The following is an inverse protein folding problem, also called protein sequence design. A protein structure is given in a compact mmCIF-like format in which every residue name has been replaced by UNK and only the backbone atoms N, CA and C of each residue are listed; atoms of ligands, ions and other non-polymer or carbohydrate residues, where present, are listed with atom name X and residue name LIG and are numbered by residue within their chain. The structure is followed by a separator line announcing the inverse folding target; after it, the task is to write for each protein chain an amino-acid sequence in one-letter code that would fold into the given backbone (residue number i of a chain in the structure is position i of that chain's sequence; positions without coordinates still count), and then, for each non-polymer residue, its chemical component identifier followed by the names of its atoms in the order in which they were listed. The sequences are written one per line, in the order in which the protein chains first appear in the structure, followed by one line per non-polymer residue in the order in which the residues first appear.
data_IF_467822262247
#
_entry.id   IF_467822262247
#
_cell.length_a   1.000
_cell.length_b   1.000
_cell.length_c   1.000
_cell.angle_alpha   90.00
_cell.angle_beta   90.00
_cell.angle_gamma   90.00
#
_symmetry.space_group_name_H-M   'P 1'
#
loop_
_entity.id
_entity.type
_entity.pdbx_description
1 polymer ?
#
# COMPACT_ATOMS: atom_id res chain seq x y z
N UNK A 1 1.70 27.01 1.10
CA UNK A 1 1.65 25.55 2.02
C UNK A 1 1.90 24.35 0.62
N UNK A 2 0.89 23.73 -0.07
CA UNK A 2 1.10 22.99 -0.64
C UNK A 2 1.72 23.17 -1.83
N UNK A 3 2.01 24.06 -2.52
CA UNK A 3 2.98 23.79 -3.19
C UNK A 3 4.36 23.64 -3.19
N UNK A 4 4.78 24.25 -1.53
CA UNK A 4 6.13 23.72 -0.94
C UNK A 4 6.07 22.12 -1.18
N UNK A 5 5.21 21.77 -0.54
CA UNK A 5 5.07 20.46 0.02
C UNK A 5 5.19 19.82 -1.52
N UNK A 6 4.40 20.00 -2.32
CA UNK A 6 4.50 19.17 -3.72
C UNK A 6 5.69 19.15 -4.30
N UNK A 7 6.57 20.67 -4.37
CA UNK A 7 7.61 20.72 -5.04
C UNK A 7 9.28 19.84 -4.26
N UNK A 8 9.17 20.21 -2.59
CA UNK A 8 9.76 19.37 -1.85
C UNK A 8 9.84 17.64 -1.90
N UNK A 9 9.27 17.28 -1.88
CA UNK A 9 8.60 15.86 -2.56
C UNK A 9 9.20 15.24 -3.47
N UNK A 10 8.52 16.07 -4.74
CA UNK A 10 8.85 15.54 -6.02
C UNK A 10 10.46 16.02 -6.21
N UNK A 11 11.35 16.93 -5.78
CA UNK A 11 12.86 17.29 -5.76
C UNK A 11 13.33 15.76 -4.86
N UNK A 12 12.82 14.97 -3.69
CA UNK A 12 13.34 14.31 -2.98
C UNK A 12 13.76 12.71 -3.63
N UNK A 13 12.28 12.45 -4.16
CA UNK A 13 12.31 12.07 -5.23
C UNK A 13 12.56 11.53 -5.91
N UNK A 14 13.06 12.70 -7.11
CA UNK A 14 13.70 12.77 -8.35
C UNK A 14 15.06 12.46 -7.78
N UNK A 15 15.18 12.58 -6.58
CA UNK A 15 16.86 12.96 -6.12
C UNK A 15 16.94 11.12 -5.31
N UNK A 16 16.16 10.18 -5.77
CA UNK A 16 16.00 8.79 -4.96
C UNK A 16 15.71 8.61 -3.67
N UNK A 17 15.31 9.18 -3.11
CA UNK A 17 14.71 9.26 -1.73
C UNK A 17 13.96 8.17 -1.68
N UNK A 18 13.59 7.47 -0.24
CA UNK A 18 12.49 6.67 -0.14
C UNK A 18 11.56 7.47 -0.02
N UNK A 19 10.16 6.92 -0.72
CA UNK A 19 8.78 8.07 -0.67
C UNK A 19 8.43 8.47 0.90
N UNK A 20 8.51 7.24 1.77
CA UNK A 20 8.29 8.12 3.18
C UNK A 20 9.62 8.96 3.57
N UNK A 21 10.66 9.03 3.18
CA UNK A 21 11.57 10.06 3.74
C UNK A 21 10.92 11.30 2.82
N UNK A 22 10.79 11.24 1.61
CA UNK A 22 10.48 12.27 0.95
C UNK A 22 8.83 13.11 1.77
N UNK A 23 8.31 12.46 2.06
CA UNK A 23 6.62 12.91 2.74
C UNK A 23 7.30 13.39 3.55
N UNK A 24 7.77 12.97 4.87
CA UNK A 24 8.20 13.07 6.36
C UNK A 24 8.84 14.48 6.32
N UNK A 25 9.97 14.07 5.99
CA UNK A 25 10.71 15.76 4.98
C UNK A 25 10.38 17.21 4.36
N UNK A 26 9.01 16.72 3.74
CA UNK A 26 8.44 17.69 2.81
C UNK A 26 7.49 18.07 3.61
N UNK A 27 6.82 17.10 4.95
CA UNK A 27 5.69 17.23 5.58
C UNK A 27 6.61 18.44 6.66
N UNK A 28 7.24 18.03 7.54
CA UNK A 28 8.12 18.82 8.27
C UNK A 28 9.16 20.27 7.85
N UNK A 29 9.02 20.16 6.94
CA UNK A 29 9.76 22.07 5.69
C UNK A 29 8.37 22.71 5.79
N UNK A 30 7.05 22.32 5.46
CA UNK A 30 5.81 22.88 6.11
C UNK A 30 5.70 23.44 7.24
N UNK A 31 5.92 22.67 7.98
CA UNK A 31 5.44 23.08 9.33
C UNK A 31 6.72 24.40 9.73
N UNK A 32 7.53 23.86 9.33
CA UNK A 32 8.51 25.03 9.99
C UNK A 32 8.54 26.37 8.97
N UNK A 33 8.17 26.09 8.13
CA UNK A 33 7.70 27.74 7.41
C UNK A 33 6.16 28.37 7.36
N UNK A 34 5.45 27.39 7.84
CA UNK A 34 3.98 27.76 8.45
C UNK A 34 3.44 27.19 9.18
N UNK A 35 3.61 28.26 10.46
CA UNK A 35 3.26 27.76 11.96
C UNK A 35 2.13 27.40 11.94
N UNK A 36 1.23 26.26 12.05
CA UNK A 36 -0.07 25.79 12.41
C UNK A 36 -0.87 26.09 13.61
N UNK A 37 -1.63 24.65 13.66
CA UNK A 37 -2.24 24.86 14.78
C UNK A 37 -0.84 23.95 16.08
N UNK A 38 -1.32 24.26 17.69
CA UNK A 38 -0.53 23.53 18.80
C UNK A 38 -0.03 22.07 18.43
N UNK A 39 0.90 21.82 18.37
CA UNK A 39 1.52 20.40 18.50
C UNK A 39 1.19 19.38 18.59
N UNK A 40 0.26 19.43 20.03
CA UNK A 40 -0.75 18.69 20.46
C UNK A 40 -1.84 18.26 19.53
N UNK A 41 -2.50 19.10 18.17
CA UNK A 41 -3.61 18.82 17.53
C UNK A 41 -2.62 17.99 16.35
N UNK A 42 -1.48 18.22 16.33
CA UNK A 42 -0.74 17.45 14.93
C UNK A 42 -0.66 16.17 14.96
N UNK A 43 -0.56 15.79 16.13
CA UNK A 43 -0.65 14.48 17.33
C UNK A 43 -1.76 13.20 16.66
N UNK A 44 -3.25 14.33 17.08
CA UNK A 44 -4.44 13.78 16.93
C UNK A 44 -4.72 13.52 15.42
N UNK A 45 -3.83 14.81 14.45
CA UNK A 45 -4.05 14.32 13.19
C UNK A 45 -3.03 13.49 12.57
N UNK A 46 -2.08 13.22 12.82
CA UNK A 46 -1.06 12.05 13.13
C UNK A 46 -2.03 10.78 12.99
N UNK A 47 -1.81 10.94 14.16
CA UNK A 47 -3.03 9.28 14.77
C UNK A 47 -4.06 8.70 13.79
N UNK A 48 -4.89 9.92 13.88
CA UNK A 48 -6.38 9.95 13.11
C UNK A 48 -5.81 9.61 11.92
N UNK A 49 -4.79 9.94 10.80
CA UNK A 49 -4.58 9.55 9.38
C UNK A 49 -3.82 8.42 9.26
N UNK A 50 -3.35 7.38 10.54
CA UNK A 50 -3.38 5.66 10.77
C UNK A 50 -4.39 5.54 10.74
N UNK A 51 -5.19 5.44 9.50
CA UNK A 51 -6.43 4.12 9.49
C UNK A 51 -5.99 3.11 9.22
N UNK A 52 -6.27 2.89 10.59
CA UNK A 52 -6.12 1.10 11.10
C UNK A 52 -6.15 0.23 10.51
N UNK A 53 -7.39 -0.03 9.86
CA UNK A 53 -8.46 -0.26 8.87
C UNK A 53 -7.19 -0.65 7.59
N UNK A 54 -6.25 0.26 7.24
CA UNK A 54 -4.99 0.46 6.17
C UNK A 54 -4.15 -0.67 6.03
N UNK A 55 -3.86 -0.02 7.64
CA UNK A 55 -2.88 -1.39 7.96
C UNK A 55 -2.59 -2.07 8.60
N UNK A 56 -4.00 -2.59 9.07
CA UNK A 56 -4.48 -3.97 9.20
C UNK A 56 -4.57 -5.19 8.23
N UNK A 57 -4.81 -4.42 7.14
CA UNK A 57 -5.53 -5.07 5.46
C UNK A 57 -3.94 -5.70 5.47
N UNK A 58 -2.71 -5.15 5.72
CA UNK A 58 -1.40 -6.13 5.12
C UNK A 58 -1.43 -7.58 5.92
N UNK A 59 -1.22 -7.55 7.56
CA UNK A 59 -1.33 -8.80 8.24
C UNK A 59 -2.13 -9.67 7.62
N UNK A 60 -3.31 -8.89 7.62
CA UNK A 60 -4.64 -10.12 7.42
C UNK A 60 -4.71 -10.96 5.74
N UNK A 61 -3.78 -10.01 4.56
CA UNK A 61 -3.53 -10.79 3.58
C UNK A 61 -2.35 -11.49 3.44
N UNK A 62 -1.22 -11.15 4.59
CA UNK A 62 -0.48 -12.61 5.08
C UNK A 62 -1.06 -13.78 5.49
N UNK A 63 -2.15 -13.09 6.30
CA UNK A 63 -2.38 -14.55 7.43
C UNK A 63 -3.58 -15.29 6.57
N UNK A 64 -4.57 -14.77 5.31
CA UNK A 64 -4.94 -14.90 4.22
C UNK A 64 -4.30 -16.06 3.60
N UNK A 65 -3.04 -15.35 3.00
CA UNK A 65 -1.85 -16.02 2.07
C UNK A 65 -1.70 -17.40 2.85
N UNK A 66 -1.37 -17.89 4.40
CA UNK A 66 -0.95 -18.37 4.99
C UNK A 66 -2.18 -19.95 5.37
N UNK A 67 -3.02 -18.87 5.55
CA UNK A 67 -4.31 -19.86 5.58
C UNK A 67 -4.58 -20.72 4.24
N UNK A 68 -4.63 -20.17 2.96
CA UNK A 68 -3.89 -20.65 1.66
C UNK A 68 -3.66 -22.20 1.69
N UNK A 69 -2.02 -21.61 2.26
CA UNK A 69 -1.40 -22.59 1.87
C UNK A 69 -1.49 -23.81 2.68
N UNK A 70 -2.12 -23.52 3.80
CA UNK A 70 -2.00 -24.32 5.21
C UNK A 70 -3.26 -25.20 4.33
N UNK A 71 -4.30 -24.77 4.44
CA UNK A 71 -5.71 -25.43 4.11
C UNK A 71 -5.98 -25.89 2.70
N UNK A 72 -4.45 -25.66 2.11
CA UNK A 72 -5.30 -26.47 0.08
C UNK A 72 -6.30 -25.63 -0.47
N UNK A 73 -6.23 -24.55 0.28
CA UNK A 73 -7.33 -24.00 -0.90
C UNK A 73 -6.69 -23.56 -1.95
N UNK A 74 -5.45 -23.00 -1.67
CA UNK A 74 -4.90 -22.80 -3.15
C UNK A 74 -5.02 -23.97 -4.42
N UNK A 75 -4.84 -24.75 -3.81
CA UNK A 75 -4.45 -26.15 -4.69
C UNK A 75 -6.45 -26.22 -5.33
N UNK A 76 -7.52 -26.25 -4.51
CA UNK A 76 -8.55 -26.08 -4.85
C UNK A 76 -8.96 -25.41 -5.79
N UNK A 77 -8.57 -24.05 -5.72
CA UNK A 77 -8.93 -23.13 -6.48
C UNK A 77 -7.79 -22.91 -7.78
N UNK A 78 -6.71 -23.86 -7.84
CA UNK A 78 -5.96 -24.01 -8.79
C UNK A 78 -6.65 -24.92 -9.80
N UNK A 79 -7.35 -25.99 -9.18
CA UNK A 79 -7.77 -27.58 -9.74
C UNK A 79 -9.30 -26.94 -10.30
N UNK A 80 -9.62 -25.66 -10.10
CA UNK A 80 -11.06 -25.25 -10.15
C UNK A 80 -10.58 -24.49 -12.11
N UNK A 81 -9.88 -23.50 -12.15
CA UNK A 81 -9.31 -22.64 -13.01
C UNK A 81 -9.21 -23.75 -13.76
N UNK A 82 -8.00 -24.77 -13.31
CA UNK A 82 -7.93 -25.96 -14.69
C UNK A 82 -8.72 -26.03 -14.78
N UNK A 83 -10.44 -26.97 -14.31
CA UNK A 83 -10.81 -27.67 -14.74
C UNK A 83 -11.75 -26.14 -16.12
N UNK A 84 -12.27 -25.15 -15.33
CA UNK A 84 -12.64 -24.09 -16.51
C UNK A 84 -12.30 -23.64 -17.92
N UNK A 85 -10.85 -23.54 -17.62
CA UNK A 85 -9.94 -23.23 -18.84
C UNK A 85 -9.03 -23.96 -19.59
N UNK A 86 -8.52 -25.59 -18.61
CA UNK A 86 -7.41 -26.36 -19.12
C UNK A 86 -7.54 -26.90 -20.05
N UNK A 87 -8.18 -26.24 -21.23
CA UNK A 87 -8.09 -26.69 -22.67
C UNK A 87 -7.75 -26.21 -23.04
N UNK A 88 -7.00 -24.41 -22.81
CA UNK A 88 -6.85 -23.28 -23.18
C UNK A 88 -4.94 -23.57 -23.05
N UNK A 89 -4.00 -23.40 -23.89
CA UNK A 89 -2.32 -23.22 -23.53
C UNK A 89 -2.62 -21.75 -23.29
N UNK A 90 -1.56 -22.39 -22.01
CA UNK A 90 -1.04 -20.91 -21.05
C UNK A 90 -2.67 -20.53 -20.40
N UNK A 91 -3.55 -21.21 -19.81
CA UNK A 91 -4.56 -21.14 -19.20
C UNK A 91 -4.10 -20.99 -17.77
N UNK A 92 -3.33 -21.28 -16.69
CA UNK A 92 -3.03 -20.63 -16.16
C UNK A 92 -2.37 -18.69 -15.91
N UNK A 93 -1.78 -18.55 -17.14
CA UNK A 93 -1.59 -17.27 -17.36
C UNK A 93 -2.53 -16.42 -17.80
N UNK A 94 -3.72 -16.82 -18.37
CA UNK A 94 -5.16 -16.27 -18.73
C UNK A 94 -5.73 -15.91 -17.02
N UNK A 95 -5.96 -17.37 -16.17
CA UNK A 95 -6.62 -16.74 -14.96
C UNK A 95 -5.41 -16.14 -13.76
N UNK A 96 -4.38 -15.48 -14.07
CA UNK A 96 -3.55 -14.61 -13.10
C UNK A 96 -3.78 -13.26 -13.90
N UNK A 97 -3.95 -13.33 -15.04
CA UNK A 97 -4.48 -11.71 -15.66
C UNK A 97 -5.95 -11.81 -15.19
N UNK A 98 -7.18 -12.43 -15.38
CA UNK A 98 -8.06 -12.11 -15.27
C UNK A 98 -8.79 -12.38 -13.91
N UNK A 99 -7.99 -12.33 -12.92
CA UNK A 99 -7.82 -11.88 -11.31
C UNK A 99 -7.08 -10.85 -10.58
N UNK A 100 -6.13 -9.97 -11.61
CA UNK A 100 -5.51 -8.79 -11.28
C UNK A 100 -7.11 -7.05 -11.75
#
# INVERSE_FOLDING_TARGET
MTWVLGLSVAALIALGAPIFVALLAGASLVLLLFPGPPLIALQQTIFGGLDAYALLSVPFFVFAGELMAVSGIADRLINLVRALFGRVPGSLGIAALGGS
#
